data_IF_354122653675
#
_entry.id   IF_354122653675
#
_cell.length_a   1.000
_cell.length_b   1.000
_cell.length_c   1.000
_cell.angle_alpha   90.00
_cell.angle_beta   90.00
_cell.angle_gamma   90.00
#
_symmetry.space_group_name_H-M   'P 1'
#
loop_
_entity.id
_entity.type
_entity.pdbx_description
1 polymer ?
#
# COMPACT_ATOMS: atom_id res chain seq x y z
N UNK A 1 -60.44 32.79 -11.90
CA UNK A 1 -60.21 31.05 -11.12
C UNK A 1 -59.94 29.74 -11.68
N UNK A 2 -59.76 29.78 -12.60
CA UNK A 2 -59.57 28.67 -13.70
C UNK A 2 -58.19 28.23 -14.05
N UNK A 3 -57.38 29.47 -14.29
CA UNK A 3 -55.84 28.98 -14.50
C UNK A 3 -54.80 28.84 -13.62
N UNK A 4 -55.06 28.94 -12.42
CA UNK A 4 -54.69 28.49 -11.26
C UNK A 4 -53.99 26.90 -10.95
N UNK A 5 -55.09 26.10 -10.98
CA UNK A 5 -55.60 24.86 -10.75
C UNK A 5 -54.94 23.83 -12.25
N UNK A 6 -54.52 24.90 -13.48
CA UNK A 6 -54.52 23.88 -14.47
C UNK A 6 -52.72 23.58 -14.20
N UNK A 7 -51.93 25.20 -13.50
CA UNK A 7 -50.82 25.26 -13.33
C UNK A 7 -49.90 24.11 -12.35
N UNK A 8 -50.89 24.28 -10.79
CA UNK A 8 -50.64 23.18 -10.20
C UNK A 8 -50.68 21.71 -10.08
N UNK A 9 -51.33 21.71 -11.16
CA UNK A 9 -51.96 19.93 -11.76
C UNK A 9 -50.13 19.41 -12.66
N UNK A 10 -49.56 20.47 -13.25
CA UNK A 10 -48.44 20.69 -14.00
C UNK A 10 -47.46 20.73 -13.60
N UNK A 11 -47.17 21.18 -12.80
CA UNK A 11 -45.86 21.05 -11.64
C UNK A 11 -46.08 20.07 -10.85
N UNK A 12 -47.16 19.53 -10.10
CA UNK A 12 -47.25 18.29 -9.19
C UNK A 12 -46.74 17.08 -10.34
N UNK A 13 -46.95 17.38 -11.44
CA UNK A 13 -46.68 15.89 -12.53
C UNK A 13 -45.28 15.67 -12.38
N UNK A 14 -44.85 17.54 -13.14
CA UNK A 14 -43.30 17.51 -13.53
C UNK A 14 -42.55 16.98 -12.29
N UNK A 15 -42.79 17.16 -10.96
CA UNK A 15 -42.07 17.20 -9.51
C UNK A 15 -41.99 15.40 -9.42
N UNK A 16 -43.07 14.93 -10.06
CA UNK A 16 -43.33 13.12 -9.41
C UNK A 16 -42.30 12.21 -10.60
N UNK A 17 -42.78 13.14 -11.64
CA UNK A 17 -41.68 12.40 -12.53
C UNK A 17 -40.02 12.55 -12.38
N UNK A 18 -39.61 13.85 -11.75
CA UNK A 18 -38.29 14.23 -11.43
C UNK A 18 -37.99 13.41 -10.44
N UNK A 19 -39.16 13.16 -9.46
CA UNK A 19 -38.67 12.12 -8.23
C UNK A 19 -38.42 10.82 -8.66
N UNK A 20 -38.96 10.33 -9.40
CA UNK A 20 -38.99 8.98 -10.20
C UNK A 20 -37.79 9.11 -10.78
N UNK A 21 -37.25 9.83 -11.77
CA UNK A 21 -36.02 9.75 -12.47
C UNK A 21 -34.68 9.88 -11.61
N UNK A 22 -34.81 10.37 -10.57
CA UNK A 22 -34.37 10.50 -9.09
C UNK A 22 -33.95 9.33 -8.79
N UNK A 23 -34.98 8.15 -8.57
CA UNK A 23 -35.47 7.26 -8.10
C UNK A 23 -34.56 6.04 -9.05
N UNK A 24 -34.76 6.33 -9.90
CA UNK A 24 -34.20 5.01 -11.04
C UNK A 24 -32.96 5.42 -11.32
N UNK A 25 -32.37 6.29 -11.10
CA UNK A 25 -31.01 6.45 -10.73
C UNK A 25 -30.39 5.88 -9.95
N UNK A 26 -30.49 6.16 -8.42
CA UNK A 26 -30.49 5.42 -7.32
C UNK A 26 -30.16 3.87 -7.65
N UNK A 27 -31.35 3.35 -7.86
CA UNK A 27 -31.60 2.01 -8.44
C UNK A 27 -30.60 1.49 -9.06
N UNK A 28 -30.22 1.89 -9.99
CA UNK A 28 -29.27 1.78 -11.38
C UNK A 28 -27.89 2.10 -10.93
N UNK A 29 -27.66 2.54 -9.43
CA UNK A 29 -26.44 2.79 -9.08
C UNK A 29 -26.42 0.85 -7.70
N UNK A 30 -26.76 0.64 -7.62
CA UNK A 30 -27.47 -0.57 -6.58
C UNK A 30 -27.04 -1.95 -7.13
N UNK A 31 -27.26 -1.77 -8.55
CA UNK A 31 -27.15 -3.26 -9.39
C UNK A 31 -26.01 -3.38 -9.60
N UNK A 32 -25.08 -2.73 -9.84
CA UNK A 32 -23.76 -3.44 -10.16
C UNK A 32 -22.83 -3.65 -8.86
N UNK A 33 -24.07 -4.82 -8.49
CA UNK A 33 -22.41 -5.50 -7.46
C UNK A 33 -21.86 -6.23 -8.61
N UNK A 34 -20.95 -5.82 -8.93
CA UNK A 34 -20.07 -6.64 -9.47
C UNK A 34 -19.23 -7.59 -8.93
N UNK A 35 -20.06 -8.44 -9.66
CA UNK A 35 -19.95 -10.73 -8.84
C UNK A 35 -18.06 -10.34 -9.71
N UNK A 36 -17.69 -10.69 -8.57
CA UNK A 36 -16.10 -10.28 -8.63
C UNK A 36 -15.66 -11.09 -9.94
N UNK A 37 -14.54 -10.60 -10.47
CA UNK A 37 -14.30 -11.08 -11.64
C UNK A 37 -13.92 -12.99 -11.24
N UNK A 38 -13.82 -13.81 -12.13
CA UNK A 38 -13.58 -15.13 -11.89
C UNK A 38 -12.25 -14.75 -11.68
N UNK A 39 -11.40 -15.50 -10.82
CA UNK A 39 -10.01 -15.83 -10.55
C UNK A 39 -9.63 -15.94 -12.11
N UNK A 40 -8.43 -15.57 -12.66
CA UNK A 40 -7.67 -15.45 -13.95
C UNK A 40 -7.06 -16.88 -13.79
N UNK A 41 -6.86 -17.73 -15.04
CA UNK A 41 -6.14 -18.83 -15.02
C UNK A 41 -4.79 -18.90 -14.41
N UNK A 42 -3.96 -17.64 -14.17
CA UNK A 42 -3.29 -17.62 -13.37
C UNK A 42 -3.25 -17.92 -11.57
N UNK A 43 -4.69 -17.66 -11.42
CA UNK A 43 -4.99 -17.85 -10.20
C UNK A 43 -5.81 -19.01 -9.88
N UNK A 44 -6.33 -19.68 -10.95
CA UNK A 44 -7.71 -20.47 -11.02
C UNK A 44 -8.12 -21.83 -10.55
N UNK A 45 -6.80 -22.01 -9.79
CA UNK A 45 -6.50 -23.58 -9.13
C UNK A 45 -5.90 -23.60 -7.78
N UNK A 46 -6.43 -22.53 -6.87
CA UNK A 46 -6.19 -22.53 -5.31
C UNK A 46 -7.15 -22.79 -4.54
N UNK A 47 -7.01 -24.05 -3.99
CA UNK A 47 -8.01 -24.00 -2.60
C UNK A 47 -7.46 -22.74 -1.33
N UNK A 48 -8.38 -22.31 -1.07
CA UNK A 48 -8.29 -20.95 -0.47
C UNK A 48 -8.78 -21.21 0.81
N UNK A 49 -8.58 -20.46 1.74
CA UNK A 49 -9.16 -20.49 3.10
C UNK A 49 -10.29 -19.63 3.07
N UNK A 50 -10.59 -19.51 4.61
CA UNK A 50 -11.62 -17.98 4.96
C UNK A 50 -10.80 -16.59 4.55
N UNK A 51 -9.43 -16.48 5.17
CA UNK A 51 -8.45 -15.30 4.19
C UNK A 51 -7.63 -15.11 3.31
N UNK A 52 -7.94 -16.16 2.21
CA UNK A 52 -7.82 -15.99 1.04
C UNK A 52 -6.31 -16.99 0.63
N UNK A 53 -6.07 -17.80 1.82
CA UNK A 53 -4.69 -18.32 1.74
C UNK A 53 -4.19 -19.40 0.91
N UNK A 54 -4.03 -19.38 -0.44
CA UNK A 54 -3.82 -21.01 -1.53
C UNK A 54 -3.33 -21.88 0.15
N UNK A 55 -4.15 -23.12 -0.04
CA UNK A 55 -4.74 -24.30 0.81
C UNK A 55 -3.90 -25.47 0.20
N UNK A 56 -3.46 -25.18 -1.13
CA UNK A 56 -3.34 -26.18 -2.32
C UNK A 56 -1.51 -26.26 -1.67
N UNK A 57 -1.36 -27.62 -1.38
CA UNK A 57 0.37 -27.60 -1.18
C UNK A 57 1.28 -27.75 -2.68
N UNK A 58 1.59 -26.82 -2.85
CA UNK A 58 2.70 -26.82 -4.33
C UNK A 58 4.12 -26.77 -3.38
N UNK A 59 5.11 -27.60 -3.61
CA UNK A 59 6.61 -26.87 -3.70
C UNK A 59 7.08 -25.89 -4.28
N UNK A 60 7.45 -25.25 -3.84
CA UNK A 60 8.22 -23.88 -4.26
C UNK A 60 9.17 -23.67 -4.33
N UNK A 61 9.90 -24.14 -5.78
CA UNK A 61 11.71 -24.41 -5.71
C UNK A 61 11.91 -23.38 -6.18
N UNK A 62 11.30 -21.85 -6.88
CA UNK A 62 11.94 -20.70 -7.32
C UNK A 62 11.30 -19.92 -6.10
N UNK A 63 11.75 -18.69 -5.96
CA UNK A 63 11.11 -17.00 -5.44
C UNK A 63 10.32 -16.78 -6.72
N UNK A 64 10.50 -16.82 -7.73
CA UNK A 64 10.31 -16.42 -9.21
C UNK A 64 9.95 -16.85 -9.49
N UNK A 65 8.40 -17.22 -10.36
CA UNK A 65 7.87 -18.43 -11.49
C UNK A 65 7.70 -17.73 -12.55
N UNK A 66 7.77 -17.64 -13.81
CA UNK A 66 7.09 -17.40 -15.00
C UNK A 66 6.19 -18.21 -15.33
N UNK A 67 4.64 -16.77 -15.22
CA UNK A 67 3.82 -17.24 -15.64
C UNK A 67 3.05 -16.99 -16.85
N UNK A 68 2.35 -17.33 -18.04
CA UNK A 68 1.36 -16.22 -19.00
C UNK A 68 0.32 -15.56 -18.82
N UNK A 69 0.24 -14.34 -19.47
CA UNK A 69 -0.55 -13.63 -19.31
C UNK A 69 -2.05 -13.59 -20.40
N UNK A 70 -2.07 -15.02 -20.89
CA UNK A 70 -2.86 -15.15 -22.05
C UNK A 70 -4.40 -15.92 -21.21
N UNK A 71 -5.33 -15.29 -21.65
CA UNK A 71 -6.36 -15.19 -21.32
C UNK A 71 -6.90 -14.56 -20.18
N UNK A 72 -5.59 -13.76 -19.34
CA UNK A 72 -5.94 -12.90 -18.15
C UNK A 72 -7.00 -11.85 -18.29
N UNK A 73 -8.00 -11.66 -17.53
CA UNK A 73 -8.93 -10.17 -17.44
C UNK A 73 -8.14 -9.00 -16.94
N UNK A 74 -7.12 -8.64 -17.39
CA UNK A 74 -6.11 -8.01 -17.43
C UNK A 74 -7.00 -6.83 -16.91
N UNK A 75 -6.43 -5.89 -15.82
CA UNK A 75 -6.92 -4.93 -15.02
C UNK A 75 -7.02 -3.10 -16.27
N UNK A 76 -8.36 -2.92 -16.36
CA UNK A 76 -8.12 -1.48 -17.23
C UNK A 76 -7.03 -0.57 -16.56
N UNK A 77 -6.83 -0.23 -17.37
CA UNK A 77 -5.81 1.42 -17.41
C UNK A 77 -6.33 2.74 -17.12
N UNK A 78 -6.77 2.50 -16.16
CA UNK A 78 -7.65 4.28 -15.43
C UNK A 78 -7.04 5.50 -15.82
N UNK A 79 -7.70 6.20 -15.49
CA UNK A 79 -6.90 7.93 -15.58
C UNK A 79 -6.01 8.03 -14.11
N UNK A 80 -6.90 7.28 -13.42
CA UNK A 80 -5.98 7.78 -12.13
C UNK A 80 -4.54 6.69 -12.14
N UNK A 81 -4.47 5.55 -12.99
CA UNK A 81 -3.51 4.16 -13.22
C UNK A 81 -2.38 4.86 -13.66
N UNK A 82 -2.85 6.12 -15.17
CA UNK A 82 -2.12 6.30 -15.87
C UNK A 82 -1.42 8.09 -15.30
N UNK A 83 -1.69 8.23 -14.28
CA UNK A 83 -1.28 9.43 -13.43
C UNK A 83 -0.48 8.67 -12.42
N UNK A 84 -0.70 7.50 -11.65
CA UNK A 84 0.21 6.68 -11.22
C UNK A 84 1.74 6.24 -11.60
N UNK A 85 1.56 5.75 -12.81
CA UNK A 85 2.43 5.20 -14.22
C UNK A 85 2.98 6.78 -14.61
N UNK A 86 3.08 7.32 -14.50
CA UNK A 86 3.65 8.68 -14.92
C UNK A 86 4.14 9.05 -13.93
N UNK A 87 3.65 9.28 -12.79
CA UNK A 87 4.75 9.57 -11.43
C UNK A 87 5.64 8.38 -11.40
N UNK A 88 5.46 7.33 -11.46
CA UNK A 88 6.65 5.86 -10.86
C UNK A 88 7.19 5.98 -12.01
N UNK A 89 7.21 6.55 -13.74
CA UNK A 89 8.45 7.15 -14.46
C UNK A 89 9.63 7.98 -13.87
N UNK A 90 8.94 8.69 -13.09
CA UNK A 90 9.49 9.92 -12.52
C UNK A 90 11.06 9.50 -11.07
N UNK A 91 9.98 8.51 -11.01
CA UNK A 91 11.17 7.36 -9.84
C UNK A 91 12.70 6.76 -10.74
N UNK A 92 11.79 6.18 -11.52
CA UNK A 92 13.06 5.55 -12.35
C UNK A 92 13.88 6.39 -12.73
N UNK A 93 13.55 7.40 -13.26
CA UNK A 93 14.31 8.38 -14.25
C UNK A 93 15.79 9.19 -12.97
N UNK A 94 15.13 8.83 -11.74
CA UNK A 94 16.63 9.33 -11.02
C UNK A 94 17.48 8.57 -10.71
N UNK A 95 17.76 7.12 -11.08
CA UNK A 95 18.63 6.02 -11.33
C UNK A 95 19.15 5.97 -12.70
N UNK A 96 19.88 5.14 -12.42
CA UNK A 96 21.11 4.41 -13.19
C UNK A 96 19.99 3.59 -14.22
N UNK A 97 20.37 4.15 -15.62
CA UNK A 97 19.33 3.06 -16.62
C UNK A 97 19.86 1.84 -16.76
N UNK A 98 21.58 1.55 -16.52
CA UNK A 98 21.72 0.30 -16.48
C UNK A 98 22.29 -0.38 -14.72
N UNK A 99 21.54 0.20 -13.81
CA UNK A 99 21.26 -0.75 -12.84
C UNK A 99 20.35 -1.74 -13.10
N UNK A 100 21.33 -3.01 -12.61
CA UNK A 100 20.84 -4.67 -13.13
C UNK A 100 20.47 -4.62 -11.13
N UNK A 101 19.47 -5.34 -10.70
CA UNK A 101 18.76 -5.59 -9.87
C UNK A 101 18.64 -7.27 -9.90
N UNK A 102 19.89 -8.12 -9.43
CA UNK A 102 19.46 -9.59 -9.03
C UNK A 102 18.52 -10.16 -7.91
N UNK A 103 17.22 -10.73 -8.25
CA UNK A 103 16.79 -11.17 -7.30
C UNK A 103 16.79 -12.44 -7.02
N UNK A 104 17.25 -13.56 -6.13
CA UNK A 104 17.69 -14.89 -6.30
C UNK A 104 17.78 -15.78 -7.99
N UNK A 105 16.66 -16.07 -8.98
CA UNK A 105 16.34 -16.34 -10.45
C UNK A 105 15.87 -15.08 -11.20
N UNK A 106 15.74 -14.05 -10.80
CA UNK A 106 15.06 -12.53 -11.37
C UNK A 106 16.18 -11.86 -11.43
N UNK A 107 16.60 -11.10 -12.65
CA UNK A 107 17.63 -10.06 -13.35
C UNK A 107 16.39 -8.89 -13.53
N UNK A 108 16.36 -7.58 -13.15
CA UNK A 108 15.64 -6.43 -13.50
C UNK A 108 16.24 -5.84 -13.41
N UNK A 109 16.54 -4.93 -14.63
CA UNK A 109 17.02 -3.21 -14.91
C UNK A 109 15.83 -2.25 -14.63
N UNK A 110 16.65 -1.21 -14.47
CA UNK A 110 15.46 0.03 -14.66
C UNK A 110 14.85 0.23 -15.74
N UNK A 111 15.77 -0.06 -17.13
CA UNK A 111 15.33 -0.44 -18.17
C UNK A 111 14.25 -0.80 -18.64
N UNK A 112 14.24 -2.09 -18.16
CA UNK A 112 13.03 -2.83 -17.72
C UNK A 112 12.07 -2.46 -16.97
N UNK A 113 12.17 -1.98 -16.39
CA UNK A 113 10.97 -1.02 -15.27
C UNK A 113 10.27 -0.26 -16.37
N UNK A 114 10.99 0.58 -16.68
CA UNK A 114 10.79 1.48 -17.87
C UNK A 114 9.85 0.97 -18.85
N UNK A 115 10.19 0.17 -19.28
CA UNK A 115 9.40 -0.20 -20.82
C UNK A 115 8.29 -0.95 -20.47
N UNK A 116 8.23 -1.96 -19.00
CA UNK A 116 7.67 -2.15 -18.47
C UNK A 116 5.99 -0.70 -18.43
N UNK A 117 6.36 0.06 -17.91
CA UNK A 117 5.31 1.26 -17.71
C UNK A 117 4.90 1.75 -19.21
N UNK A 118 5.62 1.74 -19.98
CA UNK A 118 5.51 2.21 -21.36
C UNK A 118 4.84 1.36 -22.19
N UNK A 119 4.65 -0.02 -21.87
CA UNK A 119 3.88 -1.33 -22.02
C UNK A 119 2.38 -0.83 -21.92
N UNK A 120 2.70 -0.73 -20.18
CA UNK A 120 1.21 -0.63 -19.60
C UNK A 120 0.25 0.86 -19.79
N UNK A 121 0.94 2.03 -20.16
CA UNK A 121 0.58 2.84 -20.61
C UNK A 121 -0.13 3.22 -22.79
N UNK A 122 0.39 2.09 -22.76
CA UNK A 122 0.03 1.67 -24.24
C UNK A 122 -1.54 0.72 -24.29
N UNK A 123 -1.51 -0.06 -23.16
CA UNK A 123 -2.64 -1.20 -23.26
C UNK A 123 -3.64 -0.06 -23.36
N UNK A 124 -3.66 1.04 -23.03
CA UNK A 124 -5.11 1.67 -22.63
C UNK A 124 -6.12 1.88 -24.41
N UNK A 125 -4.93 2.27 -25.29
CA UNK A 125 -5.30 2.25 -26.41
C UNK A 125 -4.71 1.16 -27.77
N UNK A 126 -4.41 -0.05 -26.95
CA UNK A 126 -3.69 -1.32 -28.12
C UNK A 126 -3.61 -2.01 -27.46
N UNK A 127 -4.99 -3.37 -26.69
CA UNK A 127 -4.73 -4.09 -25.73
C UNK A 127 -3.93 -5.24 -26.37
N UNK A 128 -2.93 -5.47 -27.71
CA UNK A 128 -2.74 -6.40 -27.93
C UNK A 128 -1.06 -6.26 -27.20
N UNK A 129 -0.58 -4.89 -26.80
CA UNK A 129 0.30 -5.09 -26.26
C UNK A 129 0.45 -5.37 -24.57
N UNK A 130 -0.13 -6.38 -24.52
CA UNK A 130 -0.18 -7.16 -23.15
C UNK A 130 0.81 -8.46 -23.57
N UNK A 131 0.90 -8.96 -24.43
CA UNK A 131 1.70 -9.89 -24.82
C UNK A 131 3.28 -9.65 -24.95
N UNK A 132 3.27 -8.00 -24.77
CA UNK A 132 4.64 -7.66 -25.05
C UNK A 132 5.42 -7.37 -23.31
N UNK A 133 4.23 -8.42 -21.93
CA UNK A 133 4.77 -8.45 -20.78
C UNK A 133 4.50 -9.47 -20.80
N UNK A 134 5.71 -10.38 -19.61
CA UNK A 134 5.83 -11.27 -18.69
C UNK A 134 5.52 -11.33 -17.50
N UNK A 135 4.69 -11.90 -16.93
CA UNK A 135 4.56 -12.14 -15.20
C UNK A 135 5.15 -13.55 -14.96
N UNK A 136 6.07 -12.36 -13.29
CA UNK A 136 6.88 -13.62 -12.53
C UNK A 136 5.70 -13.77 -11.52
N UNK A 137 5.32 -14.79 -10.61
CA UNK A 137 4.69 -15.11 -9.93
C UNK A 137 5.70 -15.37 -8.41
N UNK A 138 5.55 -14.36 -7.58
CA UNK A 138 6.54 -14.14 -5.98
C UNK A 138 5.74 -15.44 -5.32
N UNK A 139 6.67 -16.54 -4.77
CA UNK A 139 6.76 -17.50 -4.07
C UNK A 139 5.89 -17.30 -2.45
N UNK A 140 6.18 -16.01 -1.99
CA UNK A 140 5.39 -15.25 -1.09
C UNK A 140 5.91 -15.83 0.10
N UNK A 141 4.58 -16.61 0.95
CA UNK A 141 4.93 -16.96 2.34
C UNK A 141 5.58 -18.56 2.12
N UNK A 142 6.46 -19.17 2.77
CA UNK A 142 6.83 -20.47 2.65
C UNK A 142 6.07 -21.48 2.80
N UNK A 143 6.36 -22.65 1.64
CA UNK A 143 5.05 -23.13 1.24
C UNK A 143 4.11 -23.57 0.73
N UNK A 144 3.52 -22.29 0.69
CA UNK A 144 2.37 -21.85 0.44
C UNK A 144 1.95 -20.79 -0.72
N UNK A 145 2.83 -19.88 -1.26
CA UNK A 145 2.97 -19.27 -2.59
C UNK A 145 1.92 -17.85 -2.15
N UNK A 146 1.86 -17.99 -0.99
CA UNK A 146 0.85 -16.70 -0.39
C UNK A 146 1.58 -15.58 0.08
N UNK A 147 0.94 -14.13 -0.53
CA UNK A 147 1.01 -13.01 -0.50
C UNK A 147 0.45 -12.54 1.00
N UNK A 148 0.84 -11.93 1.81
CA UNK A 148 -0.06 -11.27 2.64
C UNK A 148 -0.01 -9.82 2.17
N UNK A 149 -1.21 -9.55 1.96
CA UNK A 149 -1.61 -7.77 2.20
C UNK A 149 -2.29 -7.64 3.03
N UNK A 150 -1.74 -6.40 3.61
CA UNK A 150 -2.43 -5.28 4.25
C UNK A 150 -2.03 -4.15 4.10
N UNK A 151 -3.00 -3.11 4.99
CA UNK A 151 -3.19 -1.42 4.79
C UNK A 151 -2.60 -0.41 5.61
N UNK A 152 -1.78 0.73 5.26
CA UNK A 152 -1.29 1.83 5.54
C UNK A 152 -2.15 2.85 4.84
N UNK A 153 -2.04 4.27 5.66
CA UNK A 153 -2.87 5.21 5.39
C UNK A 153 -1.93 6.19 5.72
N UNK A 154 -2.42 7.62 5.42
CA UNK A 154 -2.21 8.93 5.64
C UNK A 154 -3.00 9.88 7.15
N UNK A 155 -2.52 9.56 8.56
CA UNK A 155 -3.89 10.24 9.45
C UNK A 155 -3.57 11.10 9.26
N UNK A 156 -4.94 12.05 9.91
CA UNK A 156 -5.06 13.56 9.99
C UNK A 156 -5.15 13.37 11.80
N UNK A 157 -4.33 14.07 12.29
CA UNK A 157 -4.46 14.03 14.07
C UNK A 157 -4.24 15.95 13.82
N UNK A 158 -5.06 16.26 15.39
CA UNK A 158 -5.32 17.55 15.71
C UNK A 158 -3.72 18.14 16.71
N UNK A 159 -3.68 19.16 16.17
CA UNK A 159 -2.44 19.71 17.02
C UNK A 159 -2.68 21.20 17.34
N UNK A 160 -1.49 21.44 18.30
CA UNK A 160 -1.32 23.04 18.37
C UNK A 160 0.15 23.30 18.17
N UNK A 161 0.64 24.60 17.66
CA UNK A 161 2.23 24.93 17.76
C UNK A 161 2.60 25.09 19.07
N UNK A 162 1.79 25.45 20.01
CA UNK A 162 2.36 25.18 21.65
C UNK A 162 2.20 24.45 22.45
N UNK A 163 2.72 24.09 23.17
CA UNK A 163 2.40 23.09 24.26
C UNK A 163 1.54 23.93 25.18
N UNK A 164 0.23 22.87 25.44
CA UNK A 164 -0.85 24.06 26.30
C UNK A 164 -1.00 22.10 27.67
N UNK A 165 -1.86 22.78 28.25
CA UNK A 165 -2.82 21.59 28.96
C UNK A 165 -3.52 20.36 28.16
N UNK A 166 -4.15 20.99 26.93
CA UNK A 166 -4.75 19.91 25.97
C UNK A 166 -3.55 19.15 25.22
N UNK A 167 -2.45 19.78 24.58
CA UNK A 167 -1.40 19.44 23.40
C UNK A 167 -0.80 19.68 24.07
N UNK A 168 -0.12 18.34 24.48
CA UNK A 168 1.23 18.15 25.51
C UNK A 168 1.74 17.00 24.54
N UNK A 169 2.02 16.60 24.05
CA UNK A 169 2.50 15.31 23.13
C UNK A 169 3.42 16.12 21.71
N UNK A 170 4.84 16.06 22.29
CA UNK A 170 5.52 16.48 21.11
C UNK A 170 5.65 15.80 19.78
N UNK A 171 5.94 16.31 18.34
CA UNK A 171 6.18 16.11 17.14
C UNK A 171 7.14 16.53 17.29
N UNK A 172 8.18 15.54 17.05
CA UNK A 172 9.90 15.50 16.64
C UNK A 172 10.48 15.73 15.35
N UNK A 173 10.74 16.79 14.91
CA UNK A 173 11.90 17.12 13.64
C UNK A 173 13.12 16.06 14.32
N UNK A 174 13.85 15.18 13.49
CA UNK A 174 14.99 14.15 13.74
C UNK A 174 16.47 15.41 14.21
N UNK A 175 16.80 15.23 15.12
CA UNK A 175 18.17 15.70 15.50
C UNK A 175 18.76 15.53 14.96
N UNK A 176 19.89 16.58 14.54
CA UNK A 176 20.87 16.93 13.40
C UNK A 176 22.21 16.07 14.46
N UNK A 177 23.77 15.75 13.87
CA UNK A 177 24.42 15.74 14.34
C UNK A 177 24.80 14.54 15.39
N UNK A 178 23.87 13.57 15.05
CA UNK A 178 23.92 12.17 15.96
C UNK A 178 24.88 11.17 15.01
N UNK A 179 25.64 10.52 15.62
CA UNK A 179 26.61 9.62 14.91
C UNK A 179 25.94 8.15 16.17
N UNK A 180 25.53 7.33 14.83
CA UNK A 180 24.72 6.11 15.22
C UNK A 180 23.60 6.18 15.60
N UNK A 181 22.45 5.55 16.67
CA UNK A 181 21.52 5.23 17.29
C UNK A 181 21.02 6.19 17.89
N UNK A 182 20.32 6.98 17.32
CA UNK A 182 19.20 8.31 18.46
C UNK A 182 18.68 7.61 19.52
N UNK A 183 18.67 8.17 20.44
CA UNK A 183 17.47 7.39 21.66
C UNK A 183 16.56 6.64 21.59
N UNK A 184 15.93 5.97 22.23
CA UNK A 184 15.02 4.84 22.01
C UNK A 184 13.72 5.56 22.41
N UNK A 185 12.48 5.30 22.12
CA UNK A 185 11.26 5.60 22.21
C UNK A 185 11.01 6.40 24.12
N UNK A 186 11.61 4.78 24.94
CA UNK A 186 11.29 5.37 26.53
C UNK A 186 12.27 6.63 26.31
N UNK A 187 13.05 6.91 26.38
CA UNK A 187 14.00 8.28 26.28
C UNK A 187 13.01 9.61 25.47
N UNK A 188 12.58 9.26 24.31
CA UNK A 188 12.07 10.53 24.02
C UNK A 188 10.92 10.72 24.26
N UNK A 189 9.63 9.76 24.87
CA UNK A 189 8.22 9.69 24.77
C UNK A 189 7.84 9.90 26.69
N UNK A 190 9.10 9.56 27.07
CA UNK A 190 8.80 9.13 28.81
C UNK A 190 9.41 9.72 29.31
N UNK A 191 11.07 9.97 28.79
CA UNK A 191 12.18 10.73 29.66
C UNK A 191 12.04 11.97 29.30
N UNK A 192 11.64 12.35 28.24
CA UNK A 192 11.54 14.00 27.48
C UNK A 192 12.98 14.11 27.31
N UNK A 193 14.05 13.63 26.88
CA UNK A 193 15.16 13.82 26.28
C UNK A 193 15.85 14.80 25.37
N UNK A 194 14.51 14.62 24.60
CA UNK A 194 14.14 16.30 23.68
C UNK A 194 13.53 17.17 23.98
N UNK A 195 13.13 17.20 24.74
CA UNK A 195 12.26 18.40 25.41
C UNK A 195 13.24 19.43 25.36
N UNK A 196 12.67 20.96 25.00
CA UNK A 196 13.32 21.85 24.86
C UNK A 196 14.31 22.13 24.12
N UNK A 197 14.92 21.43 23.12
CA UNK A 197 15.90 21.16 22.25
C UNK A 197 15.52 22.11 20.88
N UNK A 198 14.46 22.55 21.06
CA UNK A 198 13.81 23.41 19.82
C UNK A 198 13.68 22.45 18.28
N UNK A 199 13.38 20.97 18.59
CA UNK A 199 12.92 19.91 17.34
C UNK A 199 11.37 19.55 17.79
N UNK A 200 10.99 20.38 18.65
CA UNK A 200 9.18 20.62 18.14
C UNK A 200 8.44 20.95 17.65
N UNK A 201 8.08 20.31 16.12
CA UNK A 201 7.22 21.09 15.39
C UNK A 201 5.82 20.98 15.91
N UNK A 202 5.35 20.17 16.13
CA UNK A 202 3.71 20.65 17.20
C UNK A 202 3.61 19.63 17.83
N UNK A 203 2.31 19.76 19.03
CA UNK A 203 1.71 18.74 19.93
C UNK A 203 0.57 19.04 19.75
N UNK A 204 0.58 17.20 19.81
CA UNK A 204 -0.60 16.66 19.68
C UNK A 204 -1.47 16.09 21.27
N UNK A 205 -2.84 16.39 21.01
CA UNK A 205 -3.72 15.88 22.14
C UNK A 205 -3.76 14.50 22.67
N UNK A 206 -2.93 13.29 22.00
CA UNK A 206 -2.54 11.90 22.23
C UNK A 206 -1.74 11.46 21.98
N UNK A 207 -0.99 10.47 22.91
CA UNK A 207 0.22 10.11 22.44
C UNK A 207 0.31 8.84 21.48
N UNK A 208 -0.90 8.35 21.45
CA UNK A 208 -1.37 7.36 20.58
C UNK A 208 -1.11 7.89 18.87
N UNK A 209 -1.90 9.12 19.24
CA UNK A 209 -2.11 9.87 17.39
C UNK A 209 -0.52 9.69 16.95
N UNK A 210 0.18 10.33 17.92
CA UNK A 210 1.35 10.35 17.53
C UNK A 210 2.30 8.89 17.46
N UNK A 211 2.04 7.95 18.05
CA UNK A 211 2.95 6.96 18.02
C UNK A 211 2.06 6.27 16.51
N UNK A 212 0.70 6.41 16.23
CA UNK A 212 0.05 5.59 15.26
C UNK A 212 1.30 6.38 13.97
N UNK A 213 0.62 7.49 13.98
CA UNK A 213 1.12 8.64 13.00
C UNK A 213 2.90 7.93 12.72
N UNK A 214 3.73 8.11 13.44
CA UNK A 214 4.52 7.20 13.50
C UNK A 214 5.03 5.74 12.93
N UNK A 215 4.10 4.65 13.05
CA UNK A 215 4.07 3.55 12.01
C UNK A 215 3.38 3.88 10.94
N UNK A 216 2.69 4.94 10.27
CA UNK A 216 2.50 5.11 9.47
C UNK A 216 3.17 5.88 8.31
N UNK A 217 4.28 6.50 9.17
CA UNK A 217 5.59 7.37 8.81
C UNK A 217 5.27 8.64 7.97
N UNK A 218 3.68 9.22 8.03
CA UNK A 218 3.58 10.18 7.45
C UNK A 218 2.54 10.90 8.16
N UNK A 219 1.78 12.00 8.02
CA UNK A 219 0.60 12.28 8.36
C UNK A 219 0.43 13.70 7.97
N UNK A 220 -0.45 14.01 7.91
CA UNK A 220 -1.26 15.63 8.19
C UNK A 220 -1.85 15.60 9.76
N UNK A 221 -1.14 17.01 9.98
CA UNK A 221 -1.07 18.05 10.96
C UNK A 221 -2.64 18.90 10.73
N UNK A 222 -3.22 19.09 11.89
CA UNK A 222 -4.38 20.02 11.50
C UNK A 222 -4.60 21.17 12.91
N UNK A 223 -3.93 22.22 12.52
CA UNK A 223 -4.06 23.18 13.64
C UNK A 223 -5.54 24.26 14.05
N UNK A 224 -5.80 24.85 15.32
CA UNK A 224 -7.12 25.10 16.14
C UNK A 224 -7.86 26.24 14.91
N UNK A 225 -7.04 26.61 13.95
CA UNK A 225 -6.79 27.83 13.13
C UNK A 225 -7.83 26.70 11.66
N UNK A 226 -8.33 25.46 11.88
CA UNK A 226 -8.39 24.74 10.47
C UNK A 226 -7.33 24.74 9.71
N UNK A 227 -6.16 25.51 9.87
CA UNK A 227 -4.86 24.92 8.73
C UNK A 227 -4.61 23.73 9.05
N UNK A 228 -4.21 23.01 7.73
CA UNK A 228 -3.33 21.61 8.00
C UNK A 228 -2.44 21.87 7.32
N UNK A 229 -1.14 21.27 7.61
CA UNK A 229 0.59 21.15 7.11
C UNK A 229 0.38 19.18 7.10
N UNK A 230 1.13 19.10 6.04
CA UNK A 230 1.43 17.73 6.26
C UNK A 230 3.08 17.72 6.84
N UNK A 231 3.50 16.41 7.61
CA UNK A 231 4.51 15.73 7.97
C UNK A 231 4.88 14.96 8.07
N UNK A 232 5.78 14.99 6.82
CA UNK A 232 6.44 14.17 6.04
C UNK A 232 7.50 13.23 6.78
N UNK A 233 7.83 11.39 6.32
CA UNK A 233 9.32 11.28 7.60
C UNK A 233 10.23 12.02 7.24
N UNK A 234 10.96 11.96 8.16
CA UNK A 234 12.19 13.03 8.70
C UNK A 234 13.27 12.61 9.00
N UNK A 235 13.22 10.96 8.97
CA UNK A 235 14.24 9.86 9.40
C UNK A 235 13.67 8.53 10.45
N UNK A 236 14.46 7.74 11.25
CA UNK A 236 14.24 6.85 12.44
C UNK A 236 15.14 7.16 13.13
N UNK A 237 15.08 6.81 14.74
CA UNK A 237 15.97 7.20 15.53
C UNK A 237 16.83 5.87 15.34
N UNK A 238 17.05 4.88 13.87
CA UNK A 238 17.77 3.25 14.12
C UNK A 238 17.41 2.36 14.82
N UNK A 239 16.61 2.18 15.80
CA UNK A 239 16.50 1.02 16.55
C UNK A 239 14.84 0.33 15.65
N UNK A 240 15.36 -0.94 15.46
CA UNK A 240 14.48 -2.11 14.92
C UNK A 240 12.95 -1.80 15.64
N UNK A 241 12.12 -1.92 14.69
CA UNK A 241 10.35 -1.99 15.10
C UNK A 241 10.36 -3.02 15.75
N UNK A 242 9.35 -3.05 16.40
CA UNK A 242 8.82 -4.12 17.77
C UNK A 242 7.26 -3.92 18.09
N UNK A 243 6.50 -5.10 17.04
CA UNK A 243 5.12 -4.64 17.53
C UNK A 243 4.35 -4.62 18.93
N UNK A 244 3.89 -3.73 19.42
CA UNK A 244 3.00 -3.34 20.30
C UNK A 244 1.98 -4.09 20.25
N UNK A 245 1.24 -4.46 19.41
CA UNK A 245 0.09 -5.77 19.29
C UNK A 245 0.54 -7.01 19.75
N UNK A 246 2.02 -7.26 18.96
CA UNK A 246 2.40 -8.84 19.05
C UNK A 246 2.88 -8.75 20.40
N UNK A 247 3.00 -7.68 21.23
CA UNK A 247 3.70 -7.86 22.43
C UNK A 247 2.32 -7.89 23.19
N UNK A 248 1.39 -7.43 22.75
CA UNK A 248 -0.10 -7.49 23.80
C UNK A 248 -0.32 -9.24 24.16
N UNK A 249 -0.54 -9.62 22.77
CA UNK A 249 -0.99 -10.78 22.32
C UNK A 249 0.20 -12.02 23.00
N UNK A 250 1.35 -11.54 22.85
CA UNK A 250 2.33 -12.38 23.94
C UNK A 250 2.18 -12.48 25.24
N UNK A 251 1.82 -11.29 25.70
CA UNK A 251 1.95 -11.69 27.02
C UNK A 251 0.64 -11.28 28.10
N UNK A 252 -0.48 -12.36 27.50
CA UNK A 252 -1.89 -12.42 27.78
C UNK A 252 -2.63 -11.50 28.11
N UNK A 253 -1.86 -10.15 27.40
CA UNK A 253 -3.60 -9.02 27.49
C UNK A 253 -4.67 -9.48 26.35
N UNK A 254 -5.78 -9.36 27.06
CA UNK A 254 -6.75 -9.24 26.11
C UNK A 254 -7.50 -8.61 25.33
N UNK A 255 -6.96 -8.15 24.15
CA UNK A 255 -7.27 -7.42 23.13
C UNK A 255 -8.02 -8.25 21.92
N UNK A 256 -9.27 -7.47 21.62
CA UNK A 256 -9.82 -7.30 20.23
C UNK A 256 -8.83 -8.29 18.89
N UNK A 257 -7.89 -6.63 18.42
CA UNK A 257 -7.24 -7.20 17.55
C UNK A 257 -5.96 -6.68 17.84
N UNK A 258 -5.06 -6.57 16.74
CA UNK A 258 -3.74 -6.19 16.97
C UNK A 258 -3.61 -5.29 16.01
N UNK A 259 -4.71 -4.99 15.13
CA UNK A 259 -4.96 -3.44 14.32
C UNK A 259 -4.86 -2.54 15.17
N UNK A 260 -4.58 -1.16 14.72
CA UNK A 260 -4.90 0.25 15.39
C UNK A 260 -5.96 0.42 15.81
N UNK A 261 -6.98 -0.14 15.37
CA UNK A 261 -8.66 -0.11 16.04
C UNK A 261 -8.58 -0.57 17.08
N UNK A 262 -7.98 -2.13 17.47
CA UNK A 262 -8.20 -2.74 18.47
C UNK A 262 -6.90 -2.18 19.19
N UNK A 263 -5.83 -1.59 19.02
CA UNK A 263 -5.20 -1.17 20.07
C UNK A 263 -5.80 0.15 20.48
N UNK A 264 -6.38 0.85 19.94
CA UNK A 264 -7.59 1.85 20.55
C UNK A 264 -7.80 1.91 21.23
N UNK A 265 -8.96 0.79 21.41
CA UNK A 265 -10.00 -0.12 22.26
C UNK A 265 -9.43 -0.23 23.39
N UNK A 266 -8.40 -0.73 23.44
CA UNK A 266 -7.53 -1.45 24.58
C UNK A 266 -6.93 -0.01 25.04
N UNK A 267 -6.24 0.67 24.79
CA UNK A 267 -5.79 1.95 25.49
C UNK A 267 -6.44 2.74 25.68
N UNK A 268 -7.78 2.69 25.49
CA UNK A 268 -8.86 3.71 26.26
C UNK A 268 -9.14 3.30 26.98
N UNK A 269 -9.41 1.94 27.45
CA UNK A 269 -9.73 1.04 28.40
C UNK A 269 -9.04 1.24 29.62
N UNK A 270 -7.72 1.00 28.91
CA UNK A 270 -6.35 0.69 30.16
C UNK A 270 -5.06 1.89 29.70
N UNK A 271 -5.74 3.00 29.82
CA UNK A 271 -5.01 4.07 29.57
C UNK A 271 -3.57 3.84 30.57
N UNK A 272 -3.84 3.60 31.59
CA UNK A 272 -2.46 3.50 32.86
C UNK A 272 -1.32 2.41 31.89
N UNK A 273 -1.95 1.65 31.10
CA UNK A 273 -0.73 0.73 30.20
C UNK A 273 0.06 1.47 29.47
N UNK A 274 -0.29 2.42 28.98
CA UNK A 274 0.72 3.16 28.03
C UNK A 274 2.13 3.35 28.05
N UNK A 275 2.38 4.04 29.01
CA UNK A 275 3.71 4.26 29.80
C UNK A 275 4.24 2.92 29.98
N UNK A 276 3.89 1.98 30.26
CA UNK A 276 4.44 0.54 30.31
C UNK A 276 5.02 -0.19 28.92
N UNK A 277 3.87 0.51 28.12
CA UNK A 277 3.38 -1.14 26.92
C UNK A 277 4.29 -0.04 25.49
N UNK A 278 4.28 0.81 25.58
CA UNK A 278 4.46 1.91 24.59
C UNK A 278 5.89 1.82 23.73
N UNK A 279 6.94 2.05 25.33
CA UNK A 279 8.57 1.74 25.48
C UNK A 279 8.79 0.11 24.69
N UNK A 280 7.91 -0.77 24.95
CA UNK A 280 8.53 -2.02 24.28
C UNK A 280 8.82 -1.64 22.32
N UNK A 281 8.15 -0.87 21.96
CA UNK A 281 8.69 -0.57 20.39
C UNK A 281 10.08 0.63 20.81
N UNK A 282 11.48 0.27 20.42
CA UNK A 282 11.90 1.07 20.48
C UNK A 282 12.31 1.97 19.47
N UNK A 283 11.35 1.81 18.14
CA UNK A 283 11.73 2.61 17.10
C UNK A 283 10.94 3.63 17.53
N UNK A 284 11.56 4.53 16.85
CA UNK A 284 10.72 5.99 16.67
C UNK A 284 11.26 6.51 15.05
N UNK A 285 10.14 7.43 14.72
CA UNK A 285 10.07 7.62 14.07
C UNK A 285 9.68 9.80 13.86
N UNK A 286 10.65 10.52 13.24
CA UNK A 286 10.73 12.00 13.17
C UNK A 286 10.36 12.35 12.09
N UNK A 287 9.47 13.56 11.92
CA UNK A 287 8.40 14.39 10.95
C UNK A 287 9.75 15.42 10.70
N UNK A 288 9.20 16.05 9.31
CA UNK A 288 9.80 17.12 8.65
C UNK A 288 8.44 17.97 7.70
N UNK A 289 8.57 18.91 7.95
CA UNK A 289 7.12 19.63 7.05
C UNK A 289 7.19 19.67 5.81
N UNK A 290 6.05 19.90 4.92
CA UNK A 290 6.37 19.17 3.68
C UNK A 290 4.85 20.29 3.11
N UNK A 291 5.11 20.87 1.92
CA UNK A 291 4.11 21.31 1.14
C UNK A 291 3.55 20.63 -0.25
N UNK A 292 3.67 19.15 -0.30
CA UNK A 292 3.70 17.89 -1.09
C UNK A 292 2.42 16.79 -0.54
N UNK A 293 2.05 16.68 -1.30
CA UNK A 293 1.18 15.35 -0.65
C UNK A 293 1.82 14.04 -0.37
N UNK A 294 1.59 13.17 0.41
CA UNK A 294 2.66 12.08 1.21
C UNK A 294 3.04 11.33 -0.22
N UNK A 295 4.41 10.97 0.21
CA UNK A 295 5.17 10.39 -0.59
C UNK A 295 5.72 9.41 -0.40
N UNK A 296 5.85 8.37 -0.08
CA UNK A 296 6.71 6.87 -0.30
C UNK A 296 8.01 6.86 -0.12
N UNK A 297 8.84 6.21 -0.22
CA UNK A 297 10.29 5.94 -0.42
C UNK A 297 10.79 6.25 -1.90
N UNK A 298 10.16 6.14 -2.51
CA UNK A 298 10.43 6.65 -4.15
C UNK A 298 9.93 7.84 -4.45
N UNK A 299 9.75 8.94 -3.59
CA UNK A 299 9.95 10.51 -3.71
C UNK A 299 8.79 10.46 -4.70
N UNK A 300 7.88 9.91 -4.99
CA UNK A 300 6.47 10.17 -5.97
C UNK A 300 5.11 10.09 -5.27
N UNK A 301 4.62 10.69 -5.04
CA UNK A 301 3.15 11.34 -5.00
C UNK A 301 2.26 9.52 -4.69
N UNK A 302 2.21 9.18 -3.50
CA UNK A 302 1.36 8.15 -2.96
C UNK A 302 -0.57 8.17 -3.82
N UNK A 303 -0.45 7.12 -4.73
CA UNK A 303 -2.12 7.12 -4.69
C UNK A 303 -2.72 5.60 -3.85
N UNK A 304 -3.80 5.98 -3.23
CA UNK A 304 -5.18 5.04 -3.01
C UNK A 304 -5.05 4.04 -4.04
N UNK A 305 -5.11 2.15 -3.35
CA UNK A 305 -5.23 1.76 -4.28
C UNK A 305 -4.34 1.02 -5.00
N UNK A 306 -3.08 1.51 -5.16
CA UNK A 306 -2.42 1.64 -6.38
C UNK A 306 -0.86 1.64 -5.77
N UNK A 307 -0.31 2.62 -4.94
CA UNK A 307 0.80 2.47 -4.63
C UNK A 307 0.74 1.31 -3.24
N UNK A 308 2.15 0.90 -3.16
CA UNK A 308 2.16 -0.36 -1.87
C UNK A 308 3.88 -0.23 -1.54
N UNK A 309 4.01 -0.41 -0.59
CA UNK A 309 5.56 -0.78 0.29
C UNK A 309 5.99 -1.72 0.38
N UNK A 310 7.14 -2.34 -0.03
CA UNK A 310 7.63 -3.58 -0.10
C UNK A 310 8.65 -3.54 0.54
N UNK A 311 9.80 -5.07 0.54
CA UNK A 311 10.54 -5.44 0.94
C UNK A 311 11.61 -5.12 -0.22
N UNK A 312 12.23 -4.18 -0.13
CA UNK A 312 12.78 -3.64 -1.23
C UNK A 312 14.20 -5.03 -1.65
N UNK A 313 14.36 -5.64 -1.08
CA UNK A 313 15.21 -6.73 -0.76
C UNK A 313 14.64 -7.82 -1.95
N UNK A 314 13.51 -7.94 -2.03
CA UNK A 314 12.81 -8.58 -3.19
C UNK A 314 11.84 -7.93 -4.11
N UNK A 315 11.50 -6.96 -3.62
CA UNK A 315 10.81 -6.33 -4.74
C UNK A 315 11.27 -4.72 -4.72
N UNK A 316 12.04 -4.82 -5.80
CA UNK A 316 12.48 -3.34 -5.85
C UNK A 316 12.19 -2.15 -6.25
N UNK A 317 12.22 -1.37 -5.76
CA UNK A 317 11.56 -0.02 -5.51
C UNK A 317 11.35 0.70 -7.52
N UNK A 318 10.22 0.91 -7.99
CA UNK A 318 9.89 1.30 -9.52
C UNK A 318 9.16 -0.13 -10.12
N UNK A 319 9.40 -1.51 -9.30
CA UNK A 319 8.85 -1.98 -10.00
C UNK A 319 7.00 -2.13 -10.03
N UNK A 320 6.40 -2.97 -10.90
CA UNK A 320 5.54 -2.92 -11.22
C UNK A 320 4.10 -4.20 -11.13
N UNK A 321 3.91 -4.60 -10.84
CA UNK A 321 2.96 -5.64 -10.83
C UNK A 321 1.65 -6.21 -10.45
N UNK A 322 1.05 -6.66 -11.05
CA UNK A 322 -0.19 -7.54 -11.16
C UNK A 322 -0.41 -8.04 -9.77
N UNK A 323 -1.51 -8.26 -9.11
CA UNK A 323 -1.94 -8.64 -8.14
C UNK A 323 -3.46 -9.04 -8.00
N UNK A 324 -3.24 -10.28 -7.40
CA UNK A 324 -4.50 -10.52 -7.00
C UNK A 324 -5.02 -10.94 -5.50
N UNK A 325 -5.98 -9.49 -5.56
CA UNK A 325 -6.35 -9.53 -3.85
C UNK A 325 -7.77 -9.94 -3.73
N UNK A 326 -7.96 -10.50 -2.74
CA UNK A 326 -9.75 -11.19 -2.26
C UNK A 326 -10.09 -10.33 -1.74
N UNK A 327 -11.34 -10.58 -2.14
CA UNK A 327 -12.54 -9.52 -1.99
C UNK A 327 -13.45 -10.48 -1.21
N UNK A 328 -14.03 -9.87 -0.14
CA UNK A 328 -14.57 -10.00 0.86
C UNK A 328 -16.25 -9.24 0.77
N UNK A 329 -17.32 -9.85 1.41
CA UNK A 329 -18.29 -9.22 1.65
C UNK A 329 -18.36 -8.46 2.99
N UNK A 330 -19.50 -7.69 3.26
CA UNK A 330 -19.49 -7.37 4.88
C UNK A 330 -19.95 -7.94 6.02
N UNK A 331 -19.81 -9.02 5.36
CA UNK A 331 -19.99 -10.80 6.66
C UNK A 331 -18.02 -10.92 6.63
N UNK A 332 -17.39 -10.86 6.18
CA UNK A 332 -16.10 -11.40 5.89
C UNK A 332 -15.98 -12.35 5.57
N UNK A 333 -17.41 -12.83 4.45
CA UNK A 333 -16.63 -14.27 3.53
C UNK A 333 -16.32 -13.62 2.33
N UNK A 334 -15.29 -14.75 1.98
CA UNK A 334 -14.32 -14.27 0.44
C UNK A 334 -15.68 -14.79 -0.73
N UNK A 335 -15.35 -13.72 -1.51
CA UNK A 335 -16.66 -13.72 -2.45
C UNK A 335 -15.82 -13.50 -3.46
N UNK A 336 -14.59 -13.60 -4.06
CA UNK A 336 -13.86 -13.75 -5.07
C UNK A 336 -12.28 -12.72 -4.84
N UNK A 337 -12.26 -12.40 -6.39
CA UNK A 337 -10.40 -11.67 -6.26
C UNK A 337 -10.45 -11.08 -6.80
N UNK A 338 -10.12 -9.46 -6.87
CA UNK A 338 -9.60 -8.46 -8.01
C UNK A 338 -8.26 -8.19 -8.26
N UNK A 339 -8.63 -8.18 -9.48
CA UNK A 339 -7.14 -8.43 -10.61
C UNK A 339 -6.34 -7.21 -10.50
N UNK A 340 -5.45 -6.35 -9.87
CA UNK A 340 -5.15 -5.25 -10.25
C UNK A 340 -3.30 -4.63 -10.12
N UNK A 341 -2.94 -3.41 -10.95
CA UNK A 341 -1.79 -3.27 -10.45
C UNK A 341 -1.04 -2.29 -10.04
N UNK A 342 -0.48 -3.01 -9.04
CA UNK A 342 0.17 -2.29 -8.05
C UNK A 342 1.64 -1.97 -8.25
N UNK A 343 1.57 -0.30 -7.72
CA UNK A 343 3.30 -0.03 -7.75
C UNK A 343 4.22 0.50 -6.43
N UNK A 344 5.17 -0.46 -6.69
CA UNK A 344 6.40 -0.60 -5.69
C UNK A 344 6.98 0.89 -5.25
N UNK A 345 6.77 1.73 -4.51
CA UNK A 345 7.07 3.13 -4.47
C UNK A 345 6.99 3.56 -3.48
N UNK A 346 7.33 2.37 -2.03
CA UNK A 346 7.16 2.92 -0.87
C UNK A 346 8.31 1.48 0.12
N UNK A 347 8.12 1.53 1.39
CA UNK A 347 8.92 0.69 2.21
C UNK A 347 8.53 0.96 3.28
N UNK A 348 8.88 0.03 4.07
CA UNK A 348 7.76 -0.19 5.32
C UNK A 348 9.12 -0.79 6.42
N UNK A 349 9.30 -0.30 7.67
CA UNK A 349 9.95 -0.79 8.97
C UNK A 349 9.52 -2.36 8.94
N UNK A 350 8.24 -2.63 9.06
CA UNK A 350 7.48 -3.87 9.33
C UNK A 350 7.09 -4.33 8.21
N UNK A 351 7.52 -4.11 6.85
CA UNK A 351 7.46 -4.84 5.69
C UNK A 351 8.55 -5.71 5.35
N UNK A 352 8.61 -7.22 5.09
CA UNK A 352 9.55 -7.80 5.99
C UNK A 352 9.19 -9.29 4.58
N UNK A 353 10.36 -9.58 3.74
CA UNK A 353 10.28 -10.86 2.84
C UNK A 353 9.16 -10.14 1.74
N UNK A 354 9.69 -11.49 0.84
CA UNK A 354 9.07 -11.17 -0.69
C UNK A 354 7.35 -11.46 -0.23
N UNK A 355 6.81 -11.81 0.50
CA UNK A 355 5.12 -12.73 1.25
C UNK A 355 4.34 -11.54 1.87
N UNK A 356 4.92 -10.25 1.95
CA UNK A 356 3.92 -9.29 2.58
C UNK A 356 4.39 -8.00 1.74
N UNK A 357 2.84 -7.55 1.66
CA UNK A 357 3.05 -5.93 0.48
C UNK A 357 1.92 -5.39 1.29
N UNK A 358 1.95 -3.88 1.66
CA UNK A 358 1.31 -3.09 2.27
C UNK A 358 0.63 -1.95 1.40
N UNK A 359 -0.53 -1.89 1.03
CA UNK A 359 -0.79 -1.21 0.40
C UNK A 359 -1.96 0.40 0.99
N UNK A 360 -1.35 1.38 -0.02
CA UNK A 360 -1.50 2.63 0.64
C UNK A 360 -3.47 2.75 0.61
N UNK A 361 -4.03 2.96 1.39
CA UNK A 361 -5.41 3.61 1.57
C UNK A 361 -5.50 4.83 1.30
N UNK A 362 -4.83 5.87 0.85
CA UNK A 362 -4.98 7.26 1.24
C UNK A 362 -5.08 7.74 2.27
N UNK A 363 -5.78 9.04 2.55
CA UNK A 363 -5.69 9.95 3.29
C UNK A 363 -6.94 10.34 3.60
N UNK A 364 -8.18 9.91 3.34
CA UNK A 364 -9.79 9.85 3.76
C UNK A 364 -10.18 9.82 4.95
N UNK A 365 -11.33 10.00 5.40
CA UNK A 365 -11.50 9.57 6.87
C UNK A 365 -11.77 8.57 7.15
N UNK A 366 -11.86 7.56 6.22
CA UNK A 366 -12.26 6.28 6.01
C UNK A 366 -10.91 5.04 5.47
N UNK A 367 -9.80 5.90 5.93
CA UNK A 367 -8.50 5.14 5.45
C UNK A 367 -8.29 4.19 6.02
N UNK A 368 -8.52 4.77 7.57
CA UNK A 368 -8.37 4.09 9.09
C UNK A 368 -8.74 3.03 8.95
N UNK A 369 -10.05 2.53 9.14
CA UNK A 369 -10.90 1.79 8.55
C UNK A 369 -10.52 0.42 7.04
N UNK A 370 -10.42 0.91 6.28
CA UNK A 370 -10.34 0.09 5.30
C UNK A 370 -8.59 -0.76 5.76
N UNK A 371 -7.12 -0.11 5.93
CA UNK A 371 -6.32 -0.25 6.41
C UNK A 371 -6.81 -1.31 7.46
N UNK A 372 -7.35 -1.21 8.18
CA UNK A 372 -7.42 -1.81 9.80
C UNK A 372 -8.16 -3.34 9.19
N UNK A 373 -9.03 -3.46 8.07
CA UNK A 373 -9.53 -4.80 7.62
C UNK A 373 -8.93 -5.19 6.44
N UNK A 374 -7.80 -4.87 6.33
CA UNK A 374 -6.80 -5.25 5.27
C UNK A 374 -5.95 -6.34 5.88
N UNK A 375 -5.90 -7.66 5.99
CA UNK A 375 -4.97 -8.41 6.38
C UNK A 375 -5.26 -10.00 5.67
N UNK A 376 -5.62 -9.59 4.47
CA UNK A 376 -5.87 -11.17 4.03
C UNK A 376 -4.70 -11.64 2.72
N UNK A 377 -4.56 -12.61 2.32
CA UNK A 377 -4.01 -13.19 1.29
C UNK A 377 -3.77 -13.46 -0.06
N UNK A 378 -3.29 -13.52 -0.96
CA UNK A 378 -3.36 -13.22 -2.30
C UNK A 378 -2.12 -13.95 -3.18
N UNK A 379 -1.94 -13.19 -4.25
CA UNK A 379 -1.18 -13.49 -5.23
C UNK A 379 -0.36 -12.16 -5.78
N UNK A 380 0.64 -12.15 -6.07
CA UNK A 380 1.84 -10.78 -6.81
C UNK A 380 2.16 -11.58 -7.68
N UNK A 381 2.32 -11.10 -9.08
CA UNK A 381 3.76 -11.38 -10.26
C UNK A 381 4.04 -9.56 -10.53
N UNK A 382 5.56 -10.11 -10.46
CA UNK A 382 6.13 -8.69 -11.03
C UNK A 382 5.96 -8.82 -12.53
N UNK A 383 5.83 -7.52 -13.14
CA UNK A 383 5.79 -7.38 -14.83
C UNK A 383 6.72 -6.88 -15.51
N UNK A 384 7.36 -7.62 -16.43
CA UNK A 384 8.44 -7.24 -16.63
C UNK A 384 8.16 -7.28 -18.71
N UNK A 385 8.80 -6.49 -19.38
CA UNK A 385 8.64 -7.11 -21.10
C UNK A 385 9.64 -8.35 -21.17
N UNK A 386 8.80 -8.63 -22.15
CA UNK A 386 8.98 -9.98 -23.04
C UNK A 386 10.56 -9.72 -23.23
N UNK A 387 11.22 -10.56 -22.86
CA UNK A 387 12.55 -10.41 -22.93
C UNK A 387 12.92 -11.19 -24.52
N UNK A 388 13.66 -10.85 -25.58
CA UNK A 388 14.01 -11.47 -26.96
C UNK A 388 14.55 -12.52 -26.68
N UNK A 389 14.33 -13.43 -27.71
CA UNK A 389 14.72 -14.72 -27.25
C UNK A 389 15.91 -14.69 -27.87
N UNK A 390 17.47 -14.57 -27.07
CA UNK A 390 18.49 -14.54 -27.91
C UNK A 390 18.93 -15.97 -28.62
N UNK A 391 19.06 -15.59 -30.20
CA UNK A 391 18.87 -16.82 -31.33
C UNK A 391 19.57 -17.34 -30.36
N UNK A 392 20.00 -18.83 -30.02
CA UNK A 392 21.16 -19.66 -29.55
C UNK A 392 22.14 -19.38 -30.99
N UNK A 393 23.47 -19.39 -30.57
CA UNK A 393 24.45 -19.46 -31.12
C UNK A 393 24.36 -20.25 -32.24
N UNK A 394 23.99 -19.91 -34.00
CA UNK A 394 23.95 -21.33 -34.66
C UNK A 394 25.27 -21.95 -34.41
N UNK A 395 25.18 -23.51 -34.00
CA UNK A 395 26.44 -24.09 -34.01
C UNK A 395 26.66 -24.96 -35.26
N UNK A 396 27.31 -23.51 -35.83
CA UNK A 396 28.12 -23.55 -37.05
C UNK A 396 29.07 -25.25 -36.96
N UNK A 397 28.79 -26.28 -37.07
CA UNK A 397 29.36 -27.55 -37.37
C UNK A 397 30.28 -27.32 -38.33
N UNK A 398 31.82 -26.80 -38.34
CA UNK A 398 32.18 -27.06 -39.04
C UNK A 398 32.81 -28.66 -39.42
N UNK A 399 32.70 -28.93 -40.56
CA UNK A 399 32.28 -30.28 -41.16
C UNK A 399 34.06 -30.23 -41.35
N UNK A 400 34.67 -30.75 -40.96
CA UNK A 400 36.37 -31.40 -41.31
C UNK A 400 35.74 -32.15 -42.13
N UNK A 401 36.05 -31.70 -43.50
CA UNK A 401 36.85 -32.29 -44.64
C UNK A 401 38.13 -31.62 -45.17
N UNK A 402 39.02 -31.76 -44.51
CA UNK A 402 40.85 -31.72 -45.49
C UNK A 402 40.99 -33.18 -45.21
N UNK A 403 40.54 -33.96 -46.51
CA UNK A 403 41.66 -34.78 -47.41
C UNK A 403 42.56 -34.09 -47.87
N UNK A 404 43.78 -34.65 -47.53
CA UNK A 404 44.56 -35.20 -48.37
C UNK A 404 46.13 -35.54 -47.44
#
# INVERSE_FOLDING_TARGET
>A
MKNQSYKDSILSKCLVLFLLGFLLQFSACSLYQLKAPPLPDITSHYAMDNKGRDTSYQQIVQLYTKKSLNHVDFPLITDSLIIALKNHQTLLKIRKQDEIQVFDNLELSIAEMEKTIEILLQLREDPSKLKELDAYLISGEKESGNVKFTGYYTPLIQVSKRKTKSFKYPIYSKPDGFIGKLPTRKAIDFENILEGRGLELAYAKSRLDVYFMQLQGSGYVQYRDGSRQMFGYGGSNGHPYRSIGRYLKNNDYRISSISEKGLRKFFNIRPDLISRILPNNNSYTFFKPRNTPPKGAGHVPLLEGISCAVDRRYIPLGATALASIPLYDEKDDLIGHELRILLAQDVGGAIKGAGHIDLYMGDSENAVDLASKYYHYGKIWLLTPVKPMLDEPVNVSLSDDISI
#
